data_IF_797460441954
#
_entry.id   IF_797460441954
#
_cell.length_a   1.000
_cell.length_b   1.000
_cell.length_c   1.000
_cell.angle_alpha   90.00
_cell.angle_beta   90.00
_cell.angle_gamma   90.00
#
_symmetry.space_group_name_H-M   'P 1'
#
loop_
_entity.id
_entity.type
_entity.pdbx_description
1 polymer ?
#
# COMPACT_ATOMS: atom_id res chain seq x y z
N UNK A 1 -79.27 14.48 9.58
CA UNK A 1 -78.66 13.95 8.44
C UNK A 1 -77.59 14.74 7.94
N UNK A 2 -76.81 14.39 7.06
CA UNK A 2 -75.46 13.05 7.17
C UNK A 2 -74.22 13.16 6.24
N UNK A 3 -73.01 13.64 6.97
CA UNK A 3 -71.59 13.15 6.03
C UNK A 3 -71.56 14.68 5.29
N UNK A 4 -70.47 15.14 5.29
CA UNK A 4 -68.99 15.04 5.36
C UNK A 4 -68.13 14.40 4.26
N UNK A 5 -67.18 15.47 4.05
CA UNK A 5 -65.24 14.69 3.75
C UNK A 5 -64.86 15.96 2.85
N UNK A 6 -63.86 16.11 3.64
CA UNK A 6 -62.19 16.58 3.36
C UNK A 6 -62.11 16.52 2.32
N UNK A 7 -61.42 16.59 0.92
CA UNK A 7 -59.89 15.82 0.36
C UNK A 7 -58.69 17.33 0.36
N UNK A 8 -58.08 16.68 1.91
CA UNK A 8 -56.48 17.68 1.17
C UNK A 8 -55.99 16.22 0.73
N UNK A 9 -54.92 16.57 -0.07
CA UNK A 9 -54.06 15.43 -0.06
C UNK A 9 -53.09 15.34 -1.29
N UNK A 10 -52.28 16.54 -2.10
CA UNK A 10 -51.53 16.31 -3.03
C UNK A 10 -50.17 17.06 -3.09
N UNK A 11 -49.85 16.90 -1.63
CA UNK A 11 -48.13 17.76 -1.34
C UNK A 11 -47.53 16.87 -0.26
N UNK A 12 -47.44 15.58 -0.53
CA UNK A 12 -46.84 14.49 0.24
C UNK A 12 -45.86 13.19 -0.18
N UNK A 13 -45.94 13.54 -1.89
CA UNK A 13 -45.48 12.50 -2.35
C UNK A 13 -44.25 12.64 -3.40
N UNK A 14 -43.81 14.42 -3.05
CA UNK A 14 -42.71 14.84 -3.92
C UNK A 14 -41.55 14.88 -2.73
N UNK A 15 -41.91 15.14 -1.38
CA UNK A 15 -40.88 14.86 -0.53
C UNK A 15 -40.55 13.96 -0.02
N UNK A 16 -41.23 12.79 -0.41
CA UNK A 16 -40.76 11.46 0.26
C UNK A 16 -40.42 10.67 -0.48
N UNK A 17 -40.30 11.17 -2.19
CA UNK A 17 -38.94 10.60 -3.21
C UNK A 17 -37.90 11.42 -2.95
N UNK A 18 -37.50 12.69 -2.40
CA UNK A 18 -36.48 13.26 -2.55
C UNK A 18 -35.83 12.79 -0.60
N UNK A 19 -36.18 12.68 -0.04
CA UNK A 19 -35.99 11.92 1.49
C UNK A 19 -35.76 10.46 1.01
N UNK A 20 -36.14 9.56 -0.04
CA UNK A 20 -36.17 8.53 -0.43
C UNK A 20 -34.56 8.46 -1.24
N UNK A 21 -34.29 9.11 -2.12
CA UNK A 21 -33.27 9.61 -2.94
C UNK A 21 -31.55 10.03 -1.77
N UNK A 22 -32.01 10.82 -0.74
CA UNK A 22 -31.17 11.34 0.16
C UNK A 22 -30.92 10.39 1.17
N UNK A 23 -31.50 9.00 1.53
CA UNK A 23 -31.34 7.88 1.95
C UNK A 23 -30.63 6.34 1.39
N UNK A 24 -30.67 6.68 -0.08
CA UNK A 24 -29.84 6.25 -0.85
C UNK A 24 -28.62 6.95 -0.91
N UNK A 25 -28.02 7.71 -0.52
CA UNK A 25 -26.47 7.59 0.69
C UNK A 25 -26.89 6.20 1.24
N UNK A 26 -26.08 5.37 0.98
CA UNK A 26 -25.68 4.46 1.88
C UNK A 26 -25.41 4.93 3.39
N UNK A 27 -26.26 4.25 3.82
CA UNK A 27 -26.04 4.68 5.63
C UNK A 27 -24.71 3.60 5.79
N UNK A 28 -23.11 4.39 5.38
CA UNK A 28 -21.95 3.78 6.60
C UNK A 28 -22.21 3.81 7.48
N UNK A 29 -21.96 2.74 7.67
CA UNK A 29 -22.00 2.44 9.50
C UNK A 29 -21.31 3.64 10.37
N UNK A 30 -22.11 4.05 11.65
CA UNK A 30 -21.67 5.09 12.57
C UNK A 30 -20.15 4.02 13.14
N UNK A 31 -19.50 3.56 12.56
CA UNK A 31 -18.08 2.75 13.27
C UNK A 31 -17.12 2.58 12.02
N UNK A 32 -17.26 2.60 11.21
CA UNK A 32 -16.52 2.38 10.13
C UNK A 32 -15.09 2.59 10.00
N UNK A 33 -13.90 2.06 10.33
CA UNK A 33 -12.46 2.49 10.04
C UNK A 33 -12.05 3.20 9.15
N UNK A 34 -11.18 3.87 8.88
CA UNK A 34 -10.62 4.43 7.49
C UNK A 34 -10.05 3.20 6.45
N UNK A 35 -9.92 3.49 5.29
CA UNK A 35 -9.21 2.75 4.49
C UNK A 35 -8.21 3.57 3.73
N UNK A 36 -7.14 2.85 3.54
CA UNK A 36 -6.37 4.01 2.62
C UNK A 36 -6.25 2.96 1.20
N UNK A 37 -6.43 3.40 0.22
CA UNK A 37 -6.71 3.20 -1.13
C UNK A 37 -5.11 3.20 -2.11
N UNK A 38 -4.53 4.51 -1.36
CA UNK A 38 -3.65 5.32 -2.29
C UNK A 38 -2.47 5.49 -1.27
N UNK A 39 -0.95 5.34 -1.46
CA UNK A 39 0.16 5.70 -0.57
C UNK A 39 1.17 6.22 -1.45
N UNK A 40 1.68 7.13 -1.59
CA UNK A 40 2.63 7.82 -2.34
C UNK A 40 4.33 7.91 -1.52
N UNK A 41 5.47 7.82 -2.44
CA UNK A 41 6.68 7.66 -1.69
C UNK A 41 7.38 8.88 -2.65
N UNK A 42 8.33 9.90 -2.01
CA UNK A 42 8.92 10.69 -2.72
C UNK A 42 10.45 10.01 -2.46
N UNK A 43 11.22 9.72 -2.90
CA UNK A 43 12.06 9.13 -2.48
C UNK A 43 12.15 7.71 -1.75
N UNK A 44 12.53 7.86 -0.82
CA UNK A 44 12.42 6.83 0.14
C UNK A 44 11.65 6.96 1.03
N UNK A 45 10.83 8.29 1.15
CA UNK A 45 10.11 8.82 2.15
C UNK A 45 8.77 9.00 1.88
N UNK A 46 7.74 8.76 2.87
CA UNK A 46 5.99 8.67 2.61
C UNK A 46 5.94 10.18 2.40
N UNK A 47 4.93 10.61 1.40
CA UNK A 47 5.01 12.04 0.54
C UNK A 47 3.29 12.23 0.77
N UNK A 48 2.64 11.36 0.59
CA UNK A 48 1.06 11.23 0.69
C UNK A 48 0.70 9.99 1.17
N UNK A 49 -0.80 10.18 1.46
CA UNK A 49 -1.69 8.84 1.67
C UNK A 49 -2.84 9.67 1.38
N UNK A 50 -3.94 8.68 1.21
CA UNK A 50 -5.49 8.85 0.69
C UNK A 50 -6.29 7.67 1.05
N UNK A 51 -7.41 7.74 1.22
CA UNK A 51 -8.01 6.90 1.61
C UNK A 51 -9.66 7.26 2.08
N UNK A 52 -10.43 5.99 2.45
CA UNK A 52 -11.94 6.97 2.47
C UNK A 52 -12.67 6.76 4.27
N UNK A 53 -13.07 7.38 4.38
CA UNK A 53 -13.76 7.25 5.43
C UNK A 53 -14.81 7.44 5.84
N UNK A 54 -16.05 7.57 7.22
CA UNK A 54 -16.98 8.13 6.91
C UNK A 54 -17.44 9.59 6.81
N UNK A 55 -18.06 10.18 5.78
CA UNK A 55 -18.22 11.50 5.35
C UNK A 55 -18.09 12.59 6.25
N UNK A 56 -17.46 13.22 7.01
CA UNK A 56 -17.24 14.62 7.66
C UNK A 56 -16.39 14.41 8.94
N UNK A 57 -15.92 12.93 9.15
CA UNK A 57 -15.06 12.35 9.96
C UNK A 57 -13.81 13.00 10.08
N UNK A 58 -13.45 13.40 11.26
CA UNK A 58 -11.54 13.70 11.55
C UNK A 58 -11.11 12.20 10.96
N UNK A 59 -10.08 12.43 10.38
CA UNK A 59 -9.24 11.32 10.19
C UNK A 59 -7.40 11.17 10.63
N UNK A 60 -7.36 10.76 11.79
CA UNK A 60 -5.85 10.89 12.40
C UNK A 60 -5.03 9.29 11.35
N UNK A 61 -3.67 10.15 10.95
CA UNK A 61 -3.31 9.14 10.55
C UNK A 61 -2.09 8.83 11.65
N UNK A 62 -1.36 7.54 11.78
CA UNK A 62 -0.58 7.36 12.89
C UNK A 62 0.52 6.48 11.84
N UNK A 63 1.69 6.21 12.63
CA UNK A 63 2.52 5.07 11.79
C UNK A 63 3.31 4.34 13.18
N UNK A 64 3.57 3.04 12.86
CA UNK A 64 4.78 2.07 13.58
C UNK A 64 5.50 1.66 12.47
N UNK A 65 6.95 1.57 12.96
CA UNK A 65 7.97 1.20 11.99
C UNK A 65 8.76 0.33 13.18
N UNK A 66 9.96 -0.80 12.24
CA UNK A 66 10.32 -1.69 12.54
C UNK A 66 11.46 -1.86 11.10
N UNK A 67 12.66 -2.62 11.72
CA UNK A 67 13.20 -3.23 11.26
C UNK A 67 13.23 -4.57 10.88
N UNK A 68 13.52 -5.65 9.83
CA UNK A 68 13.77 -6.67 10.19
C UNK A 68 14.57 -7.05 8.98
N UNK A 69 15.15 -8.58 9.30
CA UNK A 69 16.23 -8.98 8.41
C UNK A 69 15.59 -9.68 7.18
N UNK A 70 16.12 -9.36 6.09
CA UNK A 70 15.46 -9.62 5.02
C UNK A 70 16.13 -11.19 4.85
N UNK A 71 15.34 -11.82 4.39
CA UNK A 71 15.65 -13.22 4.16
C UNK A 71 16.72 -13.97 3.11
N UNK A 72 17.79 -14.32 2.54
CA UNK A 72 18.54 -15.26 1.64
C UNK A 72 18.34 -16.66 1.38
N UNK A 73 18.85 -17.61 0.29
CA UNK A 73 18.62 -18.24 -0.46
C UNK A 73 18.79 -20.22 0.02
N UNK A 74 19.96 -19.41 1.41
CA UNK A 74 20.02 -20.98 1.85
C UNK A 74 19.42 -21.23 3.66
N UNK A 75 18.35 -21.86 3.48
CA UNK A 75 17.61 -22.15 4.63
C UNK A 75 18.24 -22.43 6.02
N UNK A 76 18.30 -21.43 7.29
CA UNK A 76 17.56 -21.58 8.05
C UNK A 76 16.88 -20.06 8.97
N UNK A 77 15.99 -19.77 8.43
CA UNK A 77 15.12 -19.15 9.12
C UNK A 77 15.91 -17.10 9.13
N UNK A 78 16.05 -16.64 7.79
CA UNK A 78 16.89 -15.58 8.33
C UNK A 78 15.99 -14.34 8.22
N UNK A 79 14.47 -14.44 8.52
CA UNK A 79 13.40 -13.73 8.62
C UNK A 79 13.61 -12.95 9.98
N UNK A 80 13.72 -12.51 10.25
CA UNK A 80 13.58 -12.10 12.00
C UNK A 80 13.20 -10.73 11.88
N UNK A 81 12.05 -10.25 12.93
CA UNK A 81 12.18 -9.22 13.38
C UNK A 81 13.04 -8.21 14.03
N UNK A 82 13.10 -7.35 13.80
CA UNK A 82 14.32 -6.53 14.62
C UNK A 82 13.57 -5.88 15.43
N UNK A 83 14.27 -4.42 16.69
CA UNK A 83 13.45 -3.62 17.10
C UNK A 83 12.70 -3.18 16.56
N UNK A 84 11.70 -2.51 17.18
CA UNK A 84 10.38 -1.52 16.81
C UNK A 84 11.11 0.10 17.22
N UNK A 85 10.83 0.70 16.79
CA UNK A 85 11.58 2.41 16.17
C UNK A 85 10.33 2.99 16.92
N UNK A 86 10.91 3.98 18.30
CA UNK A 86 10.49 4.55 19.53
C UNK A 86 9.48 3.44 20.13
N UNK A 87 9.94 2.09 20.81
CA UNK A 87 9.62 1.25 21.42
C UNK A 87 8.19 0.58 21.33
N UNK A 88 7.80 0.73 19.78
CA UNK A 88 6.51 0.42 19.58
C UNK A 88 5.28 1.38 19.06
N UNK A 89 5.70 2.40 19.83
CA UNK A 89 4.64 3.32 20.08
C UNK A 89 4.15 4.02 18.54
N UNK A 90 2.90 4.45 18.18
CA UNK A 90 2.71 4.83 17.70
C UNK A 90 3.02 6.45 17.75
N UNK A 91 2.97 6.48 16.26
CA UNK A 91 3.57 8.17 16.53
C UNK A 91 2.10 8.67 15.10
N UNK A 92 1.64 10.19 15.74
CA UNK A 92 0.85 11.00 14.71
C UNK A 92 1.63 11.22 13.34
N UNK A 93 1.07 11.40 12.41
CA UNK A 93 1.77 11.95 10.80
C UNK A 93 1.05 13.47 11.44
N UNK A 94 -0.46 12.94 11.42
CA UNK A 94 -1.32 14.52 10.85
C UNK A 94 -2.79 14.00 10.79
N UNK A 95 -3.29 15.07 9.73
CA UNK A 95 -4.62 14.98 10.42
C UNK A 95 -5.23 15.55 9.36
N UNK A 96 -6.56 14.74 9.14
CA UNK A 96 -7.15 15.23 7.68
C UNK A 96 -8.64 15.51 8.37
N UNK A 97 -9.89 16.00 7.21
CA UNK A 97 -11.19 15.21 7.49
C UNK A 97 -11.58 15.08 6.20
N UNK A 98 -12.55 13.85 6.25
CA UNK A 98 -12.89 12.96 5.48
C UNK A 98 -14.20 14.35 4.28
N UNK A 99 -14.21 14.51 2.98
CA UNK A 99 -15.29 15.55 2.85
C UNK A 99 -16.33 14.46 2.83
N UNK A 100 -17.36 15.29 1.27
CA UNK A 100 -18.31 14.71 1.31
C UNK A 100 -18.84 13.54 0.68
N UNK A 101 -17.65 12.98 0.13
CA UNK A 101 -17.59 11.62 -0.92
C UNK A 101 -17.18 10.84 0.36
N UNK A 102 -16.31 11.10 1.13
CA UNK A 102 -15.73 10.14 2.40
C UNK A 102 -14.26 9.91 2.19
N UNK A 103 -13.89 10.96 0.85
CA UNK A 103 -12.52 11.00 0.55
C UNK A 103 -11.42 12.00 1.94
N UNK A 104 -10.82 11.67 2.08
CA UNK A 104 -9.49 12.11 2.89
C UNK A 104 -8.13 12.23 2.33
N UNK A 105 -7.61 12.99 2.71
CA UNK A 105 -5.85 13.22 2.03
C UNK A 105 -5.22 13.58 2.90
N UNK A 106 -3.53 13.09 2.99
CA UNK A 106 -2.74 14.10 3.61
C UNK A 106 -1.61 13.98 2.56
N UNK A 107 -1.14 14.77 2.11
CA UNK A 107 -0.18 15.48 1.09
C UNK A 107 1.23 16.50 1.45
N UNK A 108 1.73 15.96 0.96
CA UNK A 108 3.22 17.00 1.11
C UNK A 108 3.58 16.93 2.02
N UNK A 109 4.16 15.59 2.80
CA UNK A 109 4.10 15.27 4.10
C UNK A 109 5.29 15.35 4.16
N UNK A 110 6.21 15.63 3.28
CA UNK A 110 8.25 15.33 3.46
C UNK A 110 8.02 16.77 3.71
N UNK A 111 7.85 17.86 2.72
CA UNK A 111 7.55 19.37 3.21
C UNK A 111 7.01 19.51 4.39
N UNK A 112 6.10 19.18 4.48
CA UNK A 112 5.81 18.93 6.00
C UNK A 112 6.59 18.53 7.18
N UNK A 113 7.77 17.78 6.96
CA UNK A 113 8.61 17.45 8.16
C UNK A 113 9.04 16.28 8.20
N UNK A 114 7.91 15.46 7.73
CA UNK A 114 7.55 14.23 8.00
C UNK A 114 8.87 13.21 7.42
N UNK A 115 8.83 12.38 8.29
CA UNK A 115 10.44 11.51 8.32
C UNK A 115 10.33 9.84 7.77
N UNK A 116 9.60 9.80 7.43
CA UNK A 116 8.90 8.09 7.82
C UNK A 116 8.85 7.42 6.39
N UNK A 117 10.36 7.14 6.47
CA UNK A 117 10.86 6.40 5.34
C UNK A 117 9.96 4.77 4.98
N UNK A 118 9.57 4.46 3.73
CA UNK A 118 8.77 3.42 3.43
C UNK A 118 9.77 2.65 2.91
N UNK A 119 11.23 2.90 2.38
CA UNK A 119 12.17 1.79 1.58
C UNK A 119 13.61 2.21 2.46
N UNK A 120 14.12 0.98 2.23
CA UNK A 120 15.40 0.75 3.03
C UNK A 120 16.20 1.61 1.66
N UNK A 121 17.51 2.80 2.36
CA UNK A 121 18.32 3.94 1.70
C UNK A 121 19.82 2.74 0.82
N UNK A 122 19.55 1.72 1.17
CA UNK A 122 20.79 0.67 1.01
C UNK A 122 20.47 -0.94 0.92
N UNK A 123 20.58 -1.90 0.47
CA UNK A 123 20.95 -3.40 0.95
C UNK A 123 21.64 -3.65 2.15
N UNK A 124 21.30 -4.65 3.11
CA UNK A 124 21.61 -4.17 4.54
C UNK A 124 21.77 -5.10 5.34
N UNK A 125 22.35 -6.54 4.57
CA UNK A 125 22.43 -7.98 5.01
C UNK A 125 22.75 -8.33 6.08
N UNK A 126 21.59 -9.25 6.62
CA UNK A 126 21.84 -9.56 8.11
C UNK A 126 21.88 -8.86 9.55
N UNK A 127 21.45 -7.37 9.33
CA UNK A 127 22.01 -6.37 9.91
C UNK A 127 20.70 -5.86 10.43
N UNK A 128 19.91 -6.15 10.16
CA UNK A 128 18.44 -5.30 10.56
C UNK A 128 18.88 -3.87 9.92
N UNK A 129 19.42 -3.82 8.58
CA UNK A 129 19.39 -2.61 7.71
C UNK A 129 18.97 -2.64 6.64
N UNK A 130 18.28 -3.82 6.15
CA UNK A 130 17.92 -4.19 5.09
C UNK A 130 16.46 -4.17 4.84
N UNK A 131 15.91 -4.77 5.74
CA UNK A 131 14.26 -4.93 5.89
C UNK A 131 13.80 -3.49 6.47
N UNK A 132 12.61 -3.06 6.30
CA UNK A 132 12.29 -2.04 6.27
C UNK A 132 10.39 -2.59 6.61
N UNK A 133 9.61 -2.30 7.97
CA UNK A 133 8.00 -2.75 7.76
C UNK A 133 7.49 -1.24 8.67
N UNK A 134 6.57 -0.82 8.10
CA UNK A 134 5.92 0.40 8.01
C UNK A 134 4.64 0.25 8.30
N UNK A 135 3.79 0.53 9.11
CA UNK A 135 2.00 0.26 9.63
C UNK A 135 1.67 1.54 9.42
N UNK A 136 0.51 1.62 8.43
CA UNK A 136 0.10 3.07 8.30
C UNK A 136 -1.84 2.61 9.52
N UNK A 137 -1.66 3.37 10.36
CA UNK A 137 -2.52 3.51 11.20
C UNK A 137 -3.91 4.59 11.05
N UNK A 138 -4.15 4.57 10.12
CA UNK A 138 -5.71 5.37 9.82
C UNK A 138 -6.83 5.24 11.33
N UNK A 139 -7.56 6.57 11.58
CA UNK A 139 -8.37 6.38 12.56
C UNK A 139 -9.43 7.31 12.34
N UNK A 140 -10.73 6.98 12.52
CA UNK A 140 -11.70 8.09 12.58
C UNK A 140 -12.25 8.39 13.58
N UNK A 141 -12.22 9.48 14.00
CA UNK A 141 -12.31 10.46 15.32
C UNK A 141 -13.81 11.40 15.11
N UNK A 142 -14.77 11.78 16.46
CA UNK A 142 -15.67 12.70 16.28
C UNK A 142 -14.62 14.56 16.26
N UNK A 143 -13.74 14.22 16.78
CA UNK A 143 -12.79 15.60 17.15
C UNK A 143 -11.31 15.05 17.30
N UNK A 144 -10.51 15.70 16.85
CA UNK A 144 -8.69 14.97 17.42
C UNK A 144 -8.93 14.16 18.90
N UNK A 145 -8.34 12.94 18.67
CA UNK A 145 -8.35 12.08 19.71
C UNK A 145 -9.58 11.58 20.38
N UNK A 146 -10.84 11.86 20.29
CA UNK A 146 -11.87 11.52 20.36
C UNK A 146 -13.02 10.62 20.03
N UNK A 147 -13.30 9.73 20.52
CA UNK A 147 -14.14 8.62 19.84
C UNK A 147 -13.45 8.35 18.27
N UNK A 148 -12.30 7.68 18.96
CA UNK A 148 -11.86 7.19 17.29
C UNK A 148 -12.20 6.05 17.43
N UNK A 149 -11.99 5.31 15.82
CA UNK A 149 -12.60 3.83 15.82
C UNK A 149 -10.79 3.11 16.00
N UNK A 150 -11.04 1.86 16.59
CA UNK A 150 -9.58 0.69 16.50
C UNK A 150 -8.68 0.93 15.36
N UNK A 151 -7.84 0.66 15.27
CA UNK A 151 -6.69 0.18 14.48
C UNK A 151 -7.08 -1.26 14.29
N UNK A 152 -6.75 -1.75 12.93
CA UNK A 152 -6.62 -2.95 12.63
C UNK A 152 -5.57 -3.58 10.88
N UNK A 153 -4.85 -3.34 11.53
CA UNK A 153 -3.31 -3.97 11.06
C UNK A 153 -3.53 -5.03 9.94
N UNK A 154 -3.02 -5.11 8.70
CA UNK A 154 -3.21 -6.98 8.59
C UNK A 154 -1.36 -7.43 9.06
N UNK A 155 -1.37 -8.49 8.83
CA UNK A 155 0.11 -9.15 9.76
C UNK A 155 0.95 -9.72 8.30
N UNK A 156 1.68 -8.93 8.34
CA UNK A 156 3.54 -9.72 7.60
C UNK A 156 3.69 -10.90 8.59
N UNK A 157 4.20 -11.92 8.05
CA UNK A 157 4.23 -12.90 8.32
C UNK A 157 5.73 -13.21 8.17
N UNK A 158 6.73 -12.70 6.71
CA UNK A 158 7.89 -12.76 6.65
C UNK A 158 7.59 -12.22 4.71
N UNK A 159 8.63 -11.89 4.87
CA UNK A 159 9.31 -11.20 3.58
C UNK A 159 10.96 -11.25 3.40
N UNK A 160 10.68 -12.02 2.31
CA UNK A 160 12.51 -12.33 1.81
C UNK A 160 12.72 -12.02 0.48
N UNK A 161 13.77 -11.20 -0.12
CA UNK A 161 14.18 -10.85 -1.68
C UNK A 161 15.34 -11.72 -1.42
N UNK A 162 15.49 -12.31 -2.59
CA UNK A 162 16.46 -13.08 -3.35
C UNK A 162 16.81 -13.19 -4.42
N UNK A 163 17.98 -13.61 -5.03
CA UNK A 163 18.68 -14.51 -6.29
C UNK A 163 18.28 -15.67 -6.46
N UNK A 164 17.29 -16.07 -7.24
CA UNK A 164 17.13 -17.38 -7.70
C UNK A 164 17.71 -17.72 -9.11
N UNK A 165 18.26 -16.46 -9.35
CA UNK A 165 19.92 -17.00 -10.00
C UNK A 165 20.92 -16.09 -9.82
N UNK A 166 21.83 -15.56 -9.77
CA UNK A 166 22.95 -13.92 -9.65
C UNK A 166 22.08 -13.20 -10.67
N UNK A 167 21.20 -13.68 -12.21
CA UNK A 167 20.95 -12.33 -12.93
C UNK A 167 18.98 -12.42 -12.61
N UNK A 168 18.45 -13.00 -11.80
CA UNK A 168 17.05 -13.42 -11.17
C UNK A 168 16.58 -12.79 -10.37
N UNK A 169 16.14 -11.55 -9.71
CA UNK A 169 15.51 -11.09 -8.69
C UNK A 169 14.34 -11.79 -8.28
N UNK A 170 13.66 -12.15 -6.81
CA UNK A 170 12.58 -12.07 -6.51
C UNK A 170 12.14 -11.65 -5.39
N UNK A 171 10.65 -11.82 -4.74
CA UNK A 171 9.46 -11.69 -3.68
C UNK A 171 9.36 -12.68 -3.71
N UNK A 172 9.57 -12.95 -2.34
CA UNK A 172 8.73 -14.24 -1.23
C UNK A 172 7.96 -13.66 -0.05
N UNK A 173 6.86 -13.81 0.14
CA UNK A 173 6.80 -13.91 1.73
C UNK A 173 5.03 -13.76 1.66
N UNK A 174 4.68 -13.69 2.98
CA UNK A 174 2.87 -14.19 2.94
C UNK A 174 2.13 -12.97 4.10
N UNK A 175 1.13 -12.72 3.74
CA UNK A 175 0.56 -11.88 4.52
C UNK A 175 -0.62 -12.69 4.92
N UNK A 176 -1.59 -11.67 6.29
CA UNK A 176 -2.69 -12.61 6.54
C UNK A 176 -3.61 -11.26 6.99
N UNK A 177 -5.01 -11.17 6.89
CA UNK A 177 -6.26 -10.66 7.42
C UNK A 177 -6.05 -9.17 6.55
N UNK A 178 -5.12 -9.47 5.55
CA UNK A 178 -5.89 -8.19 4.39
C UNK A 178 -6.65 -8.25 3.54
N UNK A 179 -7.44 -7.28 3.30
CA UNK A 179 -8.52 -7.34 2.36
C UNK A 179 -8.12 -7.23 0.48
N UNK A 180 -6.78 -6.72 1.06
CA UNK A 180 -6.31 -6.71 -0.70
C UNK A 180 -4.61 -6.42 -0.05
N UNK A 181 -4.00 -7.41 -0.74
CA UNK A 181 -2.57 -7.66 -0.91
C UNK A 181 -1.96 -7.62 -1.81
N UNK A 182 -0.73 -7.15 -2.34
CA UNK A 182 0.48 -7.09 -3.04
C UNK A 182 1.95 -7.20 -3.01
N UNK A 183 2.51 -8.35 -3.89
CA UNK A 183 4.09 -8.08 -3.87
C UNK A 183 4.45 -7.58 -5.19
N UNK A 184 5.92 -7.34 -4.79
CA UNK A 184 6.60 -6.86 -5.99
C UNK A 184 8.13 -7.05 -5.97
N UNK A 185 8.82 -6.66 -7.12
CA UNK A 185 9.98 -7.33 -7.30
C UNK A 185 11.00 -5.76 -7.91
N UNK A 186 11.61 -5.13 -8.20
CA UNK A 186 11.95 -4.14 -9.30
C UNK A 186 13.77 -4.00 -8.98
N UNK A 187 14.33 -3.87 -10.34
CA UNK A 187 15.79 -3.59 -10.15
C UNK A 187 15.93 -2.42 -10.92
N UNK A 188 14.58 -1.61 -11.48
CA UNK A 188 14.68 -0.41 -12.28
C UNK A 188 13.34 0.08 -11.99
N UNK A 189 12.58 1.40 -12.25
CA UNK A 189 11.48 2.12 -13.02
C UNK A 189 10.88 1.31 -14.04
N UNK A 190 9.73 0.93 -14.06
CA UNK A 190 9.25 0.53 -14.85
C UNK A 190 8.91 1.36 -16.00
N UNK A 191 9.73 0.92 -16.98
CA UNK A 191 9.75 1.40 -18.27
C UNK A 191 8.38 1.29 -19.01
N UNK A 192 7.34 0.42 -19.21
CA UNK A 192 6.59 0.83 -20.12
C UNK A 192 5.73 -1.23 -21.24
N UNK A 193 5.31 -0.87 -21.52
CA UNK A 193 4.51 -2.53 -21.86
C UNK A 193 5.17 -3.02 -23.37
N UNK A 194 6.05 -2.34 -23.81
CA UNK A 194 6.75 -2.65 -24.94
C UNK A 194 6.91 -3.92 -25.11
N UNK A 195 7.04 -5.58 -25.89
CA UNK A 195 7.84 -6.52 -26.06
C UNK A 195 9.55 -6.23 -26.14
N UNK A 196 10.06 -5.01 -26.22
CA UNK A 196 11.17 -4.63 -26.28
C UNK A 196 11.53 -3.79 -25.01
N UNK A 197 10.91 -3.64 -23.79
CA UNK A 197 11.02 -3.01 -22.66
C UNK A 197 11.30 -4.05 -21.74
N UNK A 198 12.45 -3.89 -20.87
CA UNK A 198 13.09 -4.91 -20.15
C UNK A 198 12.37 -5.17 -18.99
N UNK A 199 11.23 -5.88 -18.34
CA UNK A 199 10.68 -6.16 -17.58
C UNK A 199 11.22 -5.99 -16.13
N UNK A 200 11.43 -4.46 -15.39
CA UNK A 200 12.71 -3.91 -14.34
C UNK A 200 11.72 -3.82 -13.10
N UNK A 201 10.44 -4.41 -13.27
CA UNK A 201 9.28 -4.42 -12.45
C UNK A 201 8.14 -5.55 -12.28
N UNK A 202 8.36 -6.44 -12.02
CA UNK A 202 6.94 -7.70 -11.89
C UNK A 202 6.47 -7.56 -10.38
N UNK A 203 4.95 -7.82 -10.37
CA UNK A 203 4.28 -7.66 -9.28
C UNK A 203 2.83 -8.75 -9.48
N UNK A 204 2.36 -9.00 -8.07
CA UNK A 204 1.43 -9.84 -8.04
C UNK A 204 0.47 -9.30 -6.90
N UNK A 205 -0.70 -8.96 -6.99
CA UNK A 205 -1.57 -8.37 -6.01
C UNK A 205 -2.74 -9.61 -5.98
N UNK A 206 -2.95 -9.83 -5.41
CA UNK A 206 -4.53 -10.66 -4.33
C UNK A 206 -5.45 -9.53 -3.80
N UNK A 207 -6.95 -9.85 -4.27
CA UNK A 207 -8.04 -9.40 -3.72
C UNK A 207 -8.52 -10.38 -3.04
N UNK A 208 -8.93 -10.80 -1.53
CA UNK A 208 -9.27 -11.63 -0.77
C UNK A 208 -10.76 -11.40 -0.26
N UNK A 209 -11.16 -10.22 -1.18
CA UNK A 209 -12.98 -9.84 -0.90
C UNK A 209 -13.30 -10.60 -2.34
N UNK A 210 -12.43 -11.19 -3.65
CA UNK A 210 -13.37 -11.27 -4.62
C UNK A 210 -13.88 -12.93 -4.47
N UNK A 211 -14.90 -13.41 -5.41
CA UNK A 211 -15.58 -14.25 -4.66
C UNK A 211 -14.46 -16.09 -5.23
N UNK A 212 -14.50 -16.85 -4.43
CA UNK A 212 -13.65 -17.57 -4.32
C UNK A 212 -12.27 -17.97 -3.18
N UNK A 213 -12.43 -16.51 -2.79
CA UNK A 213 -11.41 -16.29 -1.42
C UNK A 213 -12.49 -15.73 -0.23
N UNK A 214 -11.84 -16.43 1.41
CA UNK A 214 -12.32 -16.05 2.20
C UNK A 214 -11.45 -14.83 2.53
N UNK A 215 -12.61 -13.71 3.14
CA UNK A 215 -12.01 -12.40 3.47
C UNK A 215 -10.36 -12.34 4.66
N UNK A 216 -9.83 -11.88 4.07
CA UNK A 216 -8.21 -12.11 5.18
C UNK A 216 -7.91 -13.35 4.96
N UNK A 217 -7.81 -14.06 4.35
CA UNK A 217 -7.52 -14.98 4.24
C UNK A 217 -5.78 -14.87 4.25
N UNK A 218 -4.84 -16.12 4.52
CA UNK A 218 -3.40 -15.90 4.06
C UNK A 218 -3.10 -15.88 2.60
N UNK A 219 -2.68 -15.29 2.34
CA UNK A 219 -1.65 -15.22 1.04
C UNK A 219 0.10 -15.34 1.21
N UNK A 220 0.30 -15.78 0.28
CA UNK A 220 1.65 -16.99 0.54
C UNK A 220 2.36 -16.48 -1.01
N UNK A 221 3.34 -15.68 -1.25
CA UNK A 221 4.01 -16.36 -2.48
C UNK A 221 5.39 -16.57 -2.05
N UNK A 222 5.37 -17.97 -2.91
CA UNK A 222 6.71 -18.69 -3.39
C UNK A 222 7.00 -18.88 -4.13
N UNK A 223 8.47 -18.62 -4.52
CA UNK A 223 9.10 -18.85 -5.89
C UNK A 223 9.65 -20.71 -5.90
N UNK A 224 8.27 -21.49 -6.46
CA UNK A 224 8.84 -22.60 -5.80
C UNK A 224 7.31 -23.54 -5.62
N UNK A 225 7.00 -24.53 -4.68
CA UNK A 225 6.41 -25.59 -4.45
C UNK A 225 5.35 -24.87 -3.42
N UNK A 226 4.27 -24.60 -3.46
CA UNK A 226 3.48 -24.07 -2.17
C UNK A 226 3.07 -22.93 -1.86
N UNK A 227 3.02 -21.95 -3.05
CA UNK A 227 2.03 -20.83 -3.02
C UNK A 227 1.12 -20.55 -3.32
N UNK A 228 0.32 -19.93 -2.51
CA UNK A 228 -1.01 -19.54 -2.71
C UNK A 228 -0.59 -18.37 -4.20
N UNK A 229 -0.17 -18.27 -4.48
CA UNK A 229 -0.11 -16.58 -4.94
C UNK A 229 1.37 -16.62 -6.09
N UNK A 230 1.19 -15.84 -7.42
CA UNK A 230 2.90 -16.25 -8.33
C UNK A 230 3.83 -15.69 -7.86
N UNK A 231 5.03 -15.98 -7.80
CA UNK A 231 6.03 -15.11 -6.81
C UNK A 231 6.48 -14.31 -8.15
N UNK A 232 6.47 -12.74 -7.74
CA UNK A 232 6.99 -12.15 -8.36
C UNK A 232 8.62 -12.29 -9.04
N UNK A 233 8.97 -11.89 -9.81
CA UNK A 233 10.56 -12.45 -10.18
C UNK A 233 11.10 -11.02 -11.45
N UNK A 234 11.98 -10.31 -11.68
CA UNK A 234 12.75 -9.96 -12.66
C UNK A 234 13.94 -10.28 -12.81
N UNK A 235 14.28 -10.02 -14.16
CA UNK A 235 15.93 -10.27 -14.59
C UNK A 235 16.45 -9.09 -14.39
N UNK A 236 18.02 -9.62 -13.53
CA UNK A 236 19.06 -8.26 -13.41
C UNK A 236 19.72 -7.70 -14.16
N UNK A 237 19.48 -6.62 -15.09
CA UNK A 237 20.32 -5.93 -15.61
C UNK A 237 21.62 -5.24 -15.23
N UNK A 238 22.68 -5.97 -15.02
CA UNK A 238 24.18 -5.10 -14.44
C UNK A 238 24.84 -4.76 -14.87
N UNK A 239 24.58 -4.66 -16.30
CA UNK A 239 25.09 -3.45 -17.35
C UNK A 239 24.29 -3.54 -18.75
N UNK A 240 23.64 -2.66 -18.90
CA UNK A 240 23.17 -2.49 -20.01
C UNK A 240 23.88 -2.08 -21.61
N UNK A 241 23.40 -2.85 -22.13
CA UNK A 241 23.91 -2.79 -24.11
C UNK A 241 22.91 -2.35 -24.24
N UNK A 242 21.65 -2.05 -23.92
CA UNK A 242 20.54 -0.96 -24.37
C UNK A 242 21.61 0.81 -25.22
N UNK A 243 20.87 0.74 -26.39
CA UNK A 243 20.88 2.00 -26.86
C UNK A 243 21.25 3.38 -26.46
N UNK A 244 20.49 3.32 -25.21
CA UNK A 244 20.42 4.26 -23.88
C UNK A 244 20.79 3.99 -22.43
N UNK A 245 20.93 4.87 -22.07
CA UNK A 245 21.39 4.94 -20.34
C UNK A 245 20.02 3.90 -19.81
N UNK A 246 19.47 2.79 -20.12
CA UNK A 246 18.39 2.48 -18.72
C UNK A 246 18.28 3.12 -16.90
N UNK A 247 17.44 3.65 -16.79
CA UNK A 247 17.37 3.98 -15.11
C UNK A 247 17.99 3.31 -14.20
N UNK A 248 18.86 2.59 -13.70
CA UNK A 248 18.45 1.25 -12.91
C UNK A 248 18.69 1.49 -11.45
N UNK A 249 18.37 0.40 -10.39
CA UNK A 249 18.18 0.93 -8.93
C UNK A 249 19.53 -0.14 -8.73
N UNK A 250 20.03 1.05 -7.37
CA UNK A 250 21.44 0.55 -6.89
C UNK A 250 21.75 -0.43 -6.01
N UNK A 251 20.42 -1.50 -6.12
CA UNK A 251 19.88 -2.45 -5.65
C UNK A 251 18.68 -2.85 -6.23
N UNK A 252 18.37 -4.60 -5.76
CA UNK A 252 17.02 -5.23 -5.97
C UNK A 252 15.82 -5.27 -4.91
N UNK A 253 15.44 -4.59 -5.42
CA UNK A 253 14.11 -3.98 -4.24
C UNK A 253 13.00 -4.87 -4.45
N UNK A 254 12.30 -5.45 -3.60
CA UNK A 254 11.63 -6.37 -2.66
C UNK A 254 10.59 -5.53 -2.00
N UNK A 255 8.98 -5.94 -2.20
CA UNK A 255 7.92 -4.90 -1.44
C UNK A 255 6.92 -5.56 -1.21
N UNK A 256 5.99 -5.85 -0.16
CA UNK A 256 4.90 -6.29 0.37
C UNK A 256 3.83 -5.36 0.79
N UNK A 257 2.54 -5.32 0.52
CA UNK A 257 1.71 -4.06 0.82
C UNK A 257 0.30 -5.00 0.96
N UNK A 258 -0.04 -4.74 2.36
CA UNK A 258 -1.75 -4.99 2.80
C UNK A 258 -2.26 -3.99 3.34
N UNK A 259 -3.79 -4.25 3.05
CA UNK A 259 -4.57 -2.84 3.19
C UNK A 259 -6.00 -3.89 3.81
N UNK A 260 -6.42 -3.08 4.50
CA UNK A 260 -7.44 -3.58 5.10
C UNK A 260 -7.83 -2.42 5.94
N UNK A 261 -9.33 -2.17 6.57
CA UNK A 261 -10.11 -1.72 6.71
C UNK A 261 -9.67 -1.14 8.33
N UNK A 262 -8.92 0.09 8.91
CA UNK A 262 -8.29 0.23 9.96
C UNK A 262 -6.69 0.36 9.81
N UNK A 263 -5.82 -0.08 8.71
CA UNK A 263 -5.20 -0.58 8.90
C UNK A 263 -4.13 -0.90 7.86
N UNK A 264 -3.06 -0.52 7.68
CA UNK A 264 -2.46 -1.16 6.24
C UNK A 264 -0.66 -1.10 6.70
N UNK A 265 -0.13 -2.04 6.28
CA UNK A 265 1.37 -2.10 5.78
C UNK A 265 1.88 -1.58 4.91
N UNK A 266 3.09 -1.52 4.64
CA UNK A 266 4.24 -1.13 3.89
C UNK A 266 5.26 -1.90 3.96
N UNK A 267 5.63 -3.05 3.53
CA UNK A 267 6.99 -3.85 4.09
C UNK A 267 8.45 -3.61 2.69
N UNK A 268 9.25 -3.56 2.62
CA UNK A 268 10.29 -3.65 1.94
C UNK A 268 11.58 -4.06 2.35
N UNK A 269 12.58 -4.24 1.44
CA UNK A 269 13.99 -4.56 1.72
C UNK A 269 14.05 -4.75 0.19
N UNK A 270 15.78 -4.69 0.67
CA UNK A 270 16.73 -4.44 -0.22
C UNK A 270 18.04 -5.18 -0.32
N UNK A 271 18.60 -5.61 -1.66
CA UNK A 271 20.02 -6.85 -1.32
C UNK A 271 20.59 -6.40 -2.68
N UNK A 272 21.60 -6.56 -2.52
CA UNK A 272 22.81 -6.05 -3.53
C UNK A 272 22.96 -6.66 -4.89
N UNK A 273 22.91 -5.48 -5.63
CA UNK A 273 23.37 -5.88 -7.23
C UNK A 273 24.39 -7.02 -7.30
N UNK A 274 24.92 -8.09 -8.43
CA UNK A 274 25.67 -8.90 -8.36
C UNK A 274 27.29 -8.12 -8.82
N UNK A 275 26.95 -6.75 -9.79
CA UNK A 275 27.80 -5.72 -10.53
C UNK A 275 27.40 -4.49 -9.50
N UNK A 276 28.21 -3.67 -9.46
CA UNK A 276 28.15 -1.90 -9.16
C UNK A 276 27.37 -1.56 -10.71
N UNK A 277 26.44 -0.39 -10.20
CA UNK A 277 25.66 0.40 -11.90
C UNK A 277 26.44 1.52 -11.63
N UNK A 278 27.06 1.82 -12.94
CA UNK A 278 27.71 3.56 -13.42
C UNK A 278 27.36 4.45 -12.77
N UNK A 279 26.07 4.56 -12.71
CA UNK A 279 25.23 5.88 -12.00
C UNK A 279 23.84 5.73 -11.46
N UNK A 280 22.98 5.82 -10.85
CA UNK A 280 21.90 5.91 -9.46
C UNK A 280 20.97 6.32 -9.80
N UNK A 281 19.85 6.23 -9.96
CA UNK A 281 18.95 7.00 -9.48
C UNK A 281 18.28 6.88 -8.29
N UNK A 282 17.35 7.72 -7.65
CA UNK A 282 16.03 7.67 -6.47
C UNK A 282 14.81 7.16 -6.85
N UNK A 283 14.67 6.39 -6.32
CA UNK A 283 12.69 5.92 -6.63
C UNK A 283 11.41 6.47 -6.19
N UNK A 284 10.53 7.14 -6.57
CA UNK A 284 9.00 7.43 -6.36
C UNK A 284 8.08 5.62 -6.55
N UNK A 285 7.98 5.32 -5.63
CA UNK A 285 6.16 4.37 -5.50
C UNK A 285 4.75 4.86 -5.42
N UNK A 286 4.09 4.73 -5.81
CA UNK A 286 3.02 5.02 -5.85
C UNK A 286 1.97 3.24 -5.63
N UNK A 287 1.73 3.42 -4.11
CA UNK A 287 1.12 1.96 -3.57
C UNK A 287 -0.52 2.11 -4.15
N UNK A 288 -1.43 0.99 -4.13
CA UNK A 288 -2.53 0.96 -4.55
C UNK A 288 -3.15 -0.22 -2.98
N UNK A 289 -3.97 0.63 -2.62
CA UNK A 289 -4.73 -0.51 -1.67
C UNK A 289 -5.93 -1.13 -2.20
N UNK A 290 -6.76 -0.33 -3.08
CA UNK A 290 -7.89 -0.80 -3.73
C UNK A 290 -7.88 -0.03 -5.18
N UNK A 291 -7.74 -0.87 -6.47
CA UNK A 291 -8.01 -1.09 -7.75
C UNK A 291 -9.31 -0.68 -8.58
N UNK A 292 -10.06 -0.65 -7.35
CA UNK A 292 -11.51 -0.36 -7.93
C UNK A 292 -12.02 0.88 -7.79
N UNK A 293 -11.11 1.94 -7.34
CA UNK A 293 -11.15 3.27 -6.79
C UNK A 293 -10.66 4.12 -7.83
N UNK A 294 -11.43 4.48 -9.14
CA UNK A 294 -10.86 5.00 -10.05
C UNK A 294 -10.64 6.31 -9.97
N UNK A 295 -9.64 7.14 -10.07
CA UNK A 295 -9.42 8.15 -10.01
C UNK A 295 -8.65 8.77 -10.97
N UNK A 296 -9.38 8.43 -12.11
CA UNK A 296 -8.33 9.14 -13.54
C UNK A 296 -8.10 8.31 -14.41
N UNK A 297 -6.83 8.51 -15.42
CA UNK A 297 -6.01 7.63 -16.41
C UNK A 297 -5.20 6.47 -15.03
N UNK A 298 -5.14 6.45 -14.17
CA UNK A 298 -4.30 5.77 -13.59
C UNK A 298 -4.16 4.29 -13.96
N UNK A 299 -3.09 3.64 -14.30
CA UNK A 299 -3.01 2.15 -14.16
C UNK A 299 -3.59 1.12 -13.95
N UNK A 300 -4.15 -0.08 -13.58
CA UNK A 300 -4.86 -1.01 -13.37
C UNK A 300 -3.44 -1.72 -12.78
N UNK A 301 -2.64 -1.19 -11.92
CA UNK A 301 -1.18 -1.54 -11.44
C UNK A 301 -1.51 -1.44 -9.78
N UNK A 302 -0.55 -2.32 -8.97
CA UNK A 302 -0.87 -1.94 -7.46
C UNK A 302 0.70 -1.48 -6.91
N UNK A 303 1.55 -1.29 -7.99
CA UNK A 303 2.73 -0.80 -7.82
C UNK A 303 3.04 0.17 -8.92
N UNK A 304 3.56 1.19 -8.90
CA UNK A 304 3.86 2.35 -10.21
C UNK A 304 5.10 2.60 -9.22
N UNK A 305 6.21 2.15 -9.85
CA UNK A 305 7.39 2.77 -9.71
C UNK A 305 8.13 3.09 -10.73
N UNK A 306 8.56 4.85 -10.58
CA UNK A 306 8.22 5.84 -11.70
C UNK A 306 9.75 6.64 -10.85
N UNK A 307 10.37 7.07 -12.16
CA UNK A 307 11.86 8.24 -11.90
C UNK A 307 10.91 9.49 -11.01
N UNK A 308 11.67 10.19 -10.06
CA UNK A 308 11.68 11.21 -9.87
C UNK A 308 11.36 12.05 -10.85
N UNK A 309 10.45 12.76 -11.67
CA UNK A 309 10.06 14.28 -11.83
C UNK A 309 11.10 15.10 -10.73
N UNK A 310 12.46 15.23 -11.26
CA UNK A 310 12.57 16.37 -10.99
C UNK A 310 12.40 17.64 -11.34
N UNK A 311 11.36 18.34 -10.86
CA UNK A 311 10.65 19.19 -11.27
C UNK A 311 11.96 21.13 -11.23
#
# INVERSE_FOLDING_TARGET
MAKGSHIVGSVALGGVVVALVLRATTLHSVNEAPLIYRVVSNVNDLDAVEGLAPPGRVVELWFRQRNFKEGTDDASDPFAWCGWKNGGDAVRIGIATADAGGVWRLSDLRHAGTTVMLFPPAPGGDRCLGGLYTELLPRACDQPGANCSAWDTPTLHWLNVRKLRPTIGAVAGSVSRAEHAAAAVADGPDDGPEPSDVVDVDENGIDTTAPGYEVGQRVTWRCGVGGTAVCPSVTIHDGSTAVSTDPEFPFVLGTIQGHRTGGSFIAAAAIPRGSPIGFSVNVNVKFRGLLDVNLGCDRTRFFDFSLAKVF
#
